data_IF_117522912199
#
_entry.id   IF_117522912199
#
_cell.length_a   1.000
_cell.length_b   1.000
_cell.length_c   1.000
_cell.angle_alpha   90.00
_cell.angle_beta   90.00
_cell.angle_gamma   90.00
#
_symmetry.space_group_name_H-M   'P 1'
#
loop_
_entity.id
_entity.type
_entity.pdbx_description
1 polymer ?
#
# COMPACT_ATOMS: atom_id res chain seq x y z
N UNK A 1 -27.67 13.06 32.51
CA UNK A 1 -27.76 11.61 31.86
C UNK A 1 -26.79 11.40 30.72
N UNK A 2 -26.65 12.58 29.79
CA UNK A 2 -25.29 12.64 28.60
C UNK A 2 -24.05 12.53 29.13
N UNK A 3 -23.63 12.59 30.51
CA UNK A 3 -22.26 12.36 30.66
C UNK A 3 -21.47 10.56 30.93
N UNK A 4 -22.69 9.68 31.13
CA UNK A 4 -21.97 8.53 30.91
C UNK A 4 -22.28 7.94 29.90
N UNK A 5 -22.98 8.23 28.91
CA UNK A 5 -23.06 7.88 27.19
C UNK A 5 -21.73 8.61 26.43
N UNK A 6 -21.38 9.86 26.80
CA UNK A 6 -20.20 10.29 26.11
C UNK A 6 -19.06 10.00 26.58
N UNK A 7 -18.78 9.20 27.79
CA UNK A 7 -17.53 8.61 28.21
C UNK A 7 -17.26 6.88 27.79
N UNK A 8 -18.41 6.39 27.97
CA UNK A 8 -18.47 5.32 26.41
C UNK A 8 -18.30 5.21 25.39
N UNK A 9 -18.46 6.52 24.70
CA UNK A 9 -17.86 6.61 23.03
C UNK A 9 -16.60 6.77 22.90
N UNK A 10 -15.95 7.53 24.18
CA UNK A 10 -14.30 8.08 24.09
C UNK A 10 -13.61 6.49 24.18
N UNK A 11 -14.56 5.62 25.34
CA UNK A 11 -13.82 4.56 25.54
C UNK A 11 -13.79 3.36 24.06
N UNK A 12 -14.71 3.17 22.98
CA UNK A 12 -14.85 2.64 22.25
C UNK A 12 -14.16 3.17 21.26
N UNK A 13 -14.07 4.50 21.03
CA UNK A 13 -13.25 4.91 20.65
C UNK A 13 -11.69 5.34 20.92
N UNK A 14 -11.08 5.02 21.83
CA UNK A 14 -9.95 4.97 21.96
C UNK A 14 -9.55 3.36 22.04
N UNK A 15 -10.69 2.28 21.94
CA UNK A 15 -9.95 1.02 21.34
C UNK A 15 -10.22 0.99 20.34
N UNK A 16 -11.00 1.54 19.45
CA UNK A 16 -11.01 1.94 18.13
C UNK A 16 -9.48 1.82 17.44
N UNK A 17 -9.12 3.37 17.63
CA UNK A 17 -7.96 4.03 17.14
C UNK A 17 -6.28 4.25 18.02
N UNK A 18 -6.63 3.09 18.97
CA UNK A 18 -5.32 3.02 19.92
C UNK A 18 -4.35 1.96 19.25
N UNK A 19 -3.28 2.07 19.82
CA UNK A 19 -2.29 1.29 19.77
C UNK A 19 -2.54 -0.15 20.04
N UNK A 20 -3.76 -0.53 20.74
CA UNK A 20 -3.92 -1.92 21.34
C UNK A 20 -5.32 -2.57 20.51
N UNK A 21 -5.47 -2.26 19.16
CA UNK A 21 -6.53 -3.17 18.21
C UNK A 21 -7.33 -3.14 19.00
N UNK A 22 -8.54 -3.53 18.15
CA UNK A 22 -9.82 -3.69 18.26
C UNK A 22 -9.94 -5.42 19.19
N UNK A 23 -10.31 -5.72 20.52
CA UNK A 23 -10.94 -7.12 21.20
C UNK A 23 -12.33 -7.19 20.15
N UNK A 24 -12.83 -7.88 20.30
CA UNK A 24 -14.18 -8.79 20.09
C UNK A 24 -15.34 -7.73 20.11
N UNK A 25 -16.17 -7.44 19.26
CA UNK A 25 -17.45 -6.47 19.79
C UNK A 25 -18.28 -7.29 20.73
N UNK A 26 -18.20 -8.42 21.10
CA UNK A 26 -18.42 -9.16 22.02
C UNK A 26 -18.08 -8.66 23.81
N UNK A 27 -16.44 -8.48 23.64
CA UNK A 27 -15.45 -8.18 24.25
C UNK A 27 -15.83 -7.10 24.69
N UNK A 28 -15.92 -5.87 24.06
CA UNK A 28 -16.00 -4.50 24.04
C UNK A 28 -17.17 -4.06 24.83
N UNK A 29 -18.79 -4.92 24.26
CA UNK A 29 -20.20 -4.86 25.11
C UNK A 29 -19.85 -5.10 26.10
N UNK A 30 -19.23 -6.70 26.90
CA UNK A 30 -18.97 -6.97 28.29
C UNK A 30 -18.07 -5.88 29.47
N UNK A 31 -16.75 -5.40 28.63
CA UNK A 31 -16.31 -4.47 29.02
C UNK A 31 -16.54 -3.55 29.35
N UNK A 32 -17.51 -2.46 28.82
CA UNK A 32 -17.84 -1.07 28.70
C UNK A 32 -19.56 -1.27 29.03
N UNK A 33 -19.84 -2.37 29.62
CA UNK A 33 -21.08 -2.88 29.74
C UNK A 33 -22.35 -1.57 28.55
N UNK A 34 -22.61 -1.63 27.34
CA UNK A 34 -22.82 -1.16 26.31
C UNK A 34 -23.36 -2.49 25.44
N UNK A 35 -24.71 -2.14 25.11
CA UNK A 35 -25.51 -2.80 23.94
C UNK A 35 -24.68 -2.76 22.51
N UNK A 36 -24.73 -3.95 21.61
CA UNK A 36 -23.93 -3.96 20.71
C UNK A 36 -24.22 -3.37 19.59
N UNK A 37 -25.97 -3.05 19.74
CA UNK A 37 -26.26 -2.08 18.55
C UNK A 37 -25.41 -0.73 18.70
N UNK A 38 -25.59 -0.24 20.10
CA UNK A 38 -24.97 1.06 20.29
C UNK A 38 -23.43 1.04 19.99
N UNK A 39 -22.74 -0.16 20.20
CA UNK A 39 -21.17 0.23 19.71
C UNK A 39 -21.48 -0.03 17.69
N UNK A 40 -22.07 -0.65 17.74
CA UNK A 40 -22.16 -0.35 16.27
C UNK A 40 -22.49 1.02 15.37
N UNK A 41 -23.58 1.53 15.96
CA UNK A 41 -24.30 3.30 15.69
C UNK A 41 -22.49 4.02 16.17
N UNK A 42 -22.03 4.38 17.16
CA UNK A 42 -20.99 4.75 17.65
C UNK A 42 -19.85 4.38 16.53
N UNK A 43 -19.71 3.52 16.20
CA UNK A 43 -18.22 2.97 14.75
C UNK A 43 -19.12 3.86 13.54
N UNK A 44 -20.24 3.26 12.71
CA UNK A 44 -21.00 4.32 11.99
C UNK A 44 -21.09 5.71 12.30
N UNK A 45 -21.29 6.18 13.15
CA UNK A 45 -21.16 8.01 13.47
C UNK A 45 -19.91 8.40 12.82
N UNK A 46 -18.91 7.95 13.90
CA UNK A 46 -17.66 7.94 13.78
C UNK A 46 -16.99 7.95 12.21
N UNK A 47 -16.83 6.49 12.15
CA UNK A 47 -16.04 6.39 10.75
C UNK A 47 -16.64 7.45 9.46
N UNK A 48 -18.00 7.68 9.27
CA UNK A 48 -18.81 8.70 8.66
C UNK A 48 -18.42 10.10 8.74
N UNK A 49 -18.24 10.49 9.94
CA UNK A 49 -17.97 11.68 10.28
C UNK A 49 -16.44 11.79 10.13
N UNK A 50 -15.52 11.15 10.18
CA UNK A 50 -13.95 11.04 9.62
C UNK A 50 -14.05 11.29 8.63
N UNK A 51 -14.75 10.45 7.53
CA UNK A 51 -14.91 10.02 6.17
C UNK A 51 -15.20 11.48 5.58
N UNK A 52 -16.19 12.00 6.03
CA UNK A 52 -16.60 13.15 5.82
C UNK A 52 -15.97 14.50 5.50
N UNK A 53 -15.27 14.78 6.83
CA UNK A 53 -14.23 15.64 7.34
C UNK A 53 -12.63 15.63 6.32
N UNK A 54 -12.60 14.30 5.75
CA UNK A 54 -11.22 14.41 5.74
C UNK A 54 -11.17 13.46 4.03
N UNK A 55 -11.71 12.84 3.55
CA UNK A 55 -11.82 12.52 2.84
C UNK A 55 -11.50 13.12 1.15
N UNK A 56 -11.85 14.05 0.86
CA UNK A 56 -12.31 15.29 -0.14
C UNK A 56 -10.67 16.06 0.50
N UNK A 57 -9.82 15.85 1.24
CA UNK A 57 -9.04 16.83 1.70
C UNK A 57 -7.51 16.02 1.51
N UNK A 58 -8.04 14.65 1.97
CA UNK A 58 -6.47 13.86 2.39
C UNK A 58 -6.43 12.81 1.11
N UNK A 59 -7.49 12.60 0.49
CA UNK A 59 -7.50 11.09 -0.20
C UNK A 59 -7.44 11.90 -1.79
N UNK A 60 -6.99 12.85 -2.01
CA UNK A 60 -6.67 14.14 -3.32
C UNK A 60 -5.96 12.87 -4.73
N UNK A 61 -6.52 13.07 -5.52
CA UNK A 61 -5.83 12.16 -7.00
C UNK A 61 -5.01 13.73 -7.50
N UNK A 62 -3.79 13.51 -7.87
CA UNK A 62 -3.51 14.99 -8.57
C UNK A 62 -4.28 15.39 -9.50
N UNK A 63 -4.39 16.83 -9.70
CA UNK A 63 -5.37 17.58 -9.85
C UNK A 63 -4.54 18.17 -11.49
N UNK A 64 -3.45 18.55 -11.43
CA UNK A 64 -3.22 18.97 -12.82
C UNK A 64 -1.64 18.33 -13.08
N UNK A 65 -1.16 18.40 -14.43
CA UNK A 65 0.13 18.03 -15.05
C UNK A 65 1.30 18.11 -14.31
N UNK A 66 1.52 19.24 -14.05
CA UNK A 66 2.41 19.82 -13.01
C UNK A 66 2.24 18.96 -11.71
N UNK A 67 1.43 18.38 -11.20
CA UNK A 67 1.22 17.40 -9.74
C UNK A 67 2.22 16.04 -10.03
N UNK A 68 1.72 15.84 -11.27
CA UNK A 68 1.74 14.63 -11.98
C UNK A 68 3.41 14.50 -12.30
N UNK A 69 4.17 15.46 -12.99
CA UNK A 69 5.63 15.60 -13.35
C UNK A 69 6.48 15.76 -11.65
N UNK A 70 5.40 16.35 -10.86
CA UNK A 70 6.44 16.22 -9.28
C UNK A 70 6.44 15.46 -8.53
N UNK A 71 5.18 14.27 -8.74
CA UNK A 71 5.38 12.91 -8.31
C UNK A 71 6.17 11.99 -9.11
N UNK A 72 6.46 12.35 -10.72
CA UNK A 72 7.52 11.61 -11.22
C UNK A 72 8.64 11.91 -11.34
N UNK A 73 9.13 13.37 -11.02
CA UNK A 73 10.50 13.87 -10.12
C UNK A 73 10.92 13.34 -8.96
N UNK A 74 9.94 13.55 -8.14
CA UNK A 74 10.41 12.57 -6.75
C UNK A 74 10.16 10.95 -6.70
N UNK A 75 9.73 10.49 -7.57
CA UNK A 75 10.01 8.87 -7.78
C UNK A 75 11.86 8.61 -8.70
N UNK A 76 11.62 9.44 -9.55
CA UNK A 76 12.91 9.55 -10.21
C UNK A 76 14.08 9.88 -9.15
N UNK A 77 14.03 10.81 -8.64
CA UNK A 77 15.07 10.98 -7.50
C UNK A 77 15.13 9.89 -6.73
N UNK A 78 14.27 9.27 -5.87
CA UNK A 78 13.98 8.55 -4.56
C UNK A 78 14.44 7.13 -5.33
N UNK A 79 13.93 6.83 -6.40
CA UNK A 79 13.98 5.20 -6.61
C UNK A 79 14.55 5.49 -8.26
N UNK A 80 14.99 6.34 -8.88
CA UNK A 80 15.94 6.14 -10.38
C UNK A 80 14.77 6.16 -11.18
N UNK A 81 13.21 6.12 -11.12
CA UNK A 81 12.78 5.36 -11.62
C UNK A 81 11.76 6.19 -12.24
N UNK A 82 12.15 7.01 -13.92
CA UNK A 82 11.49 7.81 -14.75
C UNK A 82 10.02 7.81 -14.82
N UNK A 83 9.39 8.64 -14.96
CA UNK A 83 7.67 8.96 -15.29
C UNK A 83 6.95 7.86 -14.55
N UNK A 84 7.33 7.48 -12.94
CA UNK A 84 6.27 6.71 -12.37
C UNK A 84 5.86 7.69 -11.37
N UNK A 85 4.59 7.73 -11.38
CA UNK A 85 3.97 8.68 -10.61
C UNK A 85 2.82 7.73 -9.48
N UNK A 86 3.31 7.04 -9.19
CA UNK A 86 3.02 6.00 -8.47
C UNK A 86 2.52 4.31 -8.04
N UNK A 87 3.34 4.40 -6.78
CA UNK A 87 3.46 2.93 -6.81
C UNK A 87 1.73 2.64 -6.30
N UNK A 88 1.07 1.24 -6.54
CA UNK A 88 -0.03 0.35 -6.08
C UNK A 88 -0.21 -0.52 -6.34
N UNK A 89 -0.66 -1.11 -5.20
CA UNK A 89 -1.03 -2.74 -4.31
C UNK A 89 -2.15 -2.52 -4.18
N UNK A 90 -2.38 -4.51 -3.49
CA UNK A 90 -3.60 -4.42 -2.92
C UNK A 90 -3.18 -5.58 -1.82
N UNK A 91 -3.91 -5.72 -0.93
CA UNK A 91 -4.44 -6.30 0.22
C UNK A 91 -5.33 -7.03 0.90
N UNK A 92 -5.05 -8.11 1.22
CA UNK A 92 -6.38 -8.62 1.72
C UNK A 92 -6.14 -8.59 3.71
N UNK A 93 -7.28 -7.30 3.44
CA UNK A 93 -7.67 -7.35 5.17
C UNK A 93 -8.37 -8.89 6.04
N UNK A 94 -7.58 -9.27 6.37
CA UNK A 94 -8.52 -10.38 7.12
C UNK A 94 -9.43 -10.16 7.86
N UNK A 95 -10.64 -10.48 8.03
CA UNK A 95 -11.85 -10.66 8.13
C UNK A 95 -12.31 -11.84 9.24
N UNK A 96 -12.87 -11.71 10.17
CA UNK A 96 -13.49 -13.11 10.96
C UNK A 96 -14.90 -13.44 10.13
N UNK A 97 -15.24 -14.76 9.64
CA UNK A 97 -15.90 -15.38 8.73
C UNK A 97 -17.35 -14.22 9.52
N UNK A 98 -18.25 -13.94 8.61
CA UNK A 98 -19.08 -13.06 8.63
C UNK A 98 -20.20 -14.36 9.13
N UNK A 99 -21.62 -14.25 9.59
CA UNK A 99 -22.40 -15.25 9.63
C UNK A 99 -22.97 -15.40 8.63
N UNK A 100 -23.53 -16.45 8.13
CA UNK A 100 -24.13 -17.13 6.99
C UNK A 100 -23.44 -16.56 6.06
N UNK A 101 -22.06 -16.35 5.62
CA UNK A 101 -21.64 -15.97 4.34
C UNK A 101 -20.89 -16.72 3.15
N UNK A 102 -21.04 -18.22 4.32
CA UNK A 102 -20.27 -19.28 3.31
C UNK A 102 -19.11 -19.20 2.62
N UNK A 103 -18.94 -18.92 1.22
CA UNK A 103 -17.58 -19.00 0.99
C UNK A 103 -17.19 -17.54 0.11
N UNK A 104 -18.18 -16.21 0.49
CA UNK A 104 -18.39 -15.08 -0.23
C UNK A 104 -17.04 -14.09 0.51
N UNK A 105 -16.20 -14.36 1.68
CA UNK A 105 -15.14 -14.00 1.84
C UNK A 105 -13.61 -14.74 1.89
N UNK A 106 -13.93 -16.14 1.60
CA UNK A 106 -12.97 -17.20 1.79
C UNK A 106 -11.82 -16.83 0.41
N UNK A 107 -10.44 -16.69 0.38
CA UNK A 107 -9.81 -16.45 0.08
C UNK A 107 -8.61 -18.02 -0.47
N UNK A 108 -8.00 -17.91 -1.77
CA UNK A 108 -7.22 -19.30 -1.95
C UNK A 108 -6.24 -19.12 -0.99
N UNK A 109 -6.08 -18.23 -0.03
CA UNK A 109 -5.20 -18.66 1.08
C UNK A 109 -5.58 -18.96 2.23
N UNK A 110 -7.04 -19.60 2.49
CA UNK A 110 -7.73 -20.09 3.30
C UNK A 110 -7.94 -19.54 4.49
N UNK A 111 -8.29 -18.22 4.30
CA UNK A 111 -8.94 -17.35 5.22
C UNK A 111 -9.90 -15.89 4.67
N UNK A 112 -10.96 -16.01 5.68
CA UNK A 112 -11.88 -14.67 5.55
C UNK A 112 -11.13 -13.68 5.41
N UNK A 113 -11.33 -12.72 4.35
CA UNK A 113 -10.63 -11.08 3.96
C UNK A 113 -11.65 -10.22 2.96
N UNK A 114 -11.34 -9.30 2.86
CA UNK A 114 -11.75 -8.16 2.55
C UNK A 114 -10.53 -7.77 1.60
N UNK A 115 -10.49 -7.29 -0.13
CA UNK A 115 -9.51 -6.43 -0.80
C UNK A 115 -9.60 -5.11 -0.67
N UNK A 116 -8.42 -4.80 0.10
CA UNK A 116 -8.13 -3.55 -0.39
C UNK A 116 -7.10 -2.87 -1.24
N UNK A 117 -7.30 -2.18 -2.14
CA UNK A 117 -6.85 -1.85 -3.51
C UNK A 117 -6.62 -0.51 -3.13
N UNK A 118 -5.13 -0.23 -3.21
CA UNK A 118 -4.46 1.28 -3.07
C UNK A 118 -4.11 1.89 -4.43
N UNK A 119 -5.27 2.45 -4.65
CA UNK A 119 -4.98 3.13 -6.33
C UNK A 119 -6.53 3.52 -6.63
N UNK A 120 -6.79 4.34 -6.95
CA UNK A 120 -7.77 4.73 -8.09
C UNK A 120 -7.83 4.23 -9.38
N UNK A 121 -9.22 4.33 -9.74
CA UNK A 121 -9.27 5.01 -11.55
C UNK A 121 -8.53 6.42 -11.56
N UNK A 122 -7.35 6.30 -12.54
CA UNK A 122 -6.72 7.03 -12.64
C UNK A 122 -6.45 7.68 -13.83
N UNK A 123 -7.23 8.71 -14.45
CA UNK A 123 -7.12 9.36 -15.74
C UNK A 123 -5.82 9.59 -15.43
N UNK A 124 -4.58 9.08 -16.37
CA UNK A 124 -3.27 9.27 -16.49
C UNK A 124 -2.98 10.47 -17.46
N UNK A 125 -1.86 11.46 -17.59
CA UNK A 125 -1.60 12.45 -18.27
C UNK A 125 -0.72 11.70 -19.70
N UNK A 126 -1.56 11.94 -20.69
CA UNK A 126 -0.39 11.82 -21.73
C UNK A 126 0.79 11.54 -21.47
N UNK A 127 1.34 10.18 -22.05
CA UNK A 127 3.31 9.90 -22.19
C UNK A 127 3.60 11.18 -22.73
N UNK A 128 4.85 11.85 -21.77
CA UNK A 128 5.15 12.84 -22.08
C UNK A 128 7.22 12.38 -22.29
N UNK A 129 8.09 12.82 -23.02
CA UNK A 129 9.68 12.77 -23.35
C UNK A 129 10.37 12.94 -21.61
N UNK A 130 11.00 11.83 -21.80
CA UNK A 130 12.01 11.77 -20.69
C UNK A 130 12.81 13.27 -20.82
N UNK A 131 13.51 13.06 -21.74
CA UNK A 131 14.69 13.84 -22.25
C UNK A 131 14.61 13.99 -23.39
N UNK A 132 15.48 15.35 -23.74
CA UNK A 132 15.31 15.98 -25.25
C UNK A 132 15.61 14.65 -26.20
N UNK A 133 16.85 14.05 -25.48
CA UNK A 133 17.59 12.91 -26.87
C UNK A 133 17.37 11.68 -26.14
N UNK A 134 16.06 11.39 -25.42
CA UNK A 134 16.51 10.24 -24.39
C UNK A 134 14.88 9.65 -25.71
N UNK A 135 14.67 8.08 -25.26
CA UNK A 135 13.53 7.37 -25.17
C UNK A 135 12.06 7.37 -24.79
N UNK A 136 11.30 8.05 -25.79
CA UNK A 136 10.14 8.63 -24.84
C UNK A 136 9.18 7.50 -23.84
N UNK A 137 9.43 7.70 -22.84
CA UNK A 137 8.83 6.65 -21.71
C UNK A 137 7.24 7.32 -21.32
N UNK A 138 6.07 6.35 -21.40
CA UNK A 138 4.89 7.34 -20.60
C UNK A 138 4.93 7.46 -18.84
N UNK A 139 3.96 8.17 -18.64
CA UNK A 139 3.46 8.13 -17.36
C UNK A 139 2.98 6.74 -16.75
N UNK A 140 3.59 6.63 -15.94
CA UNK A 140 2.85 4.53 -15.46
C UNK A 140 2.57 4.27 -14.10
N UNK A 141 2.23 3.48 -13.65
CA UNK A 141 2.11 3.54 -12.33
C UNK A 141 3.14 2.00 -12.13
N UNK A 142 3.82 1.41 -11.01
CA UNK A 142 4.54 0.22 -10.84
C UNK A 142 3.49 -0.34 -9.52
N UNK A 143 3.27 -2.20 -10.14
CA UNK A 143 2.12 -2.72 -9.15
C UNK A 143 3.28 -4.10 -8.91
N UNK A 144 2.49 -5.35 -8.38
CA UNK A 144 2.73 -6.60 -8.26
C UNK A 144 2.39 -6.81 -9.28
N UNK A 145 2.96 -8.71 -10.05
CA UNK A 145 2.95 -8.94 -10.70
C UNK A 145 0.99 -9.60 -10.42
N UNK A 146 0.44 -9.62 -9.81
CA UNK A 146 -1.19 -10.01 -9.57
C UNK A 146 -2.12 -9.03 -10.29
N UNK A 147 -1.28 -7.82 -11.29
CA UNK A 147 -1.90 -7.11 -11.89
C UNK A 147 -1.84 -7.53 -13.30
N UNK A 148 -2.46 -7.16 -14.49
CA UNK A 148 -2.57 -7.73 -16.02
C UNK A 148 -1.23 -6.76 -16.19
N UNK A 149 -0.58 -6.42 -16.89
CA UNK A 149 0.77 -5.66 -17.84
C UNK A 149 -0.38 -4.58 -18.53
N UNK A 150 -0.02 -3.25 -18.15
CA UNK A 150 -0.44 -2.60 -19.28
C UNK A 150 0.21 -1.05 -19.77
N UNK A 151 0.07 -0.66 -21.12
CA UNK A 151 0.65 0.34 -21.76
C UNK A 151 1.56 1.45 -20.09
N UNK A 152 0.50 1.35 -19.42
CA UNK A 152 0.70 2.53 -18.33
C UNK A 152 0.83 1.83 -16.91
N UNK A 153 0.88 0.68 -16.81
CA UNK A 153 0.81 -0.02 -15.75
C UNK A 153 2.23 -1.16 -15.65
N UNK A 154 3.32 -0.91 -15.19
CA UNK A 154 4.38 -1.76 -15.17
C UNK A 154 4.29 -2.91 -13.75
N UNK A 155 4.84 -4.04 -14.30
CA UNK A 155 4.86 -5.21 -13.44
C UNK A 155 6.27 -5.88 -13.87
N UNK A 156 6.96 -6.84 -13.05
CA UNK A 156 7.73 -7.39 -13.13
C UNK A 156 7.97 -8.54 -13.91
N UNK A 157 9.24 -8.73 -14.43
CA UNK A 157 9.76 -9.88 -15.37
C UNK A 157 8.89 -10.79 -14.72
N UNK A 158 8.77 -12.22 -15.24
CA UNK A 158 7.67 -13.28 -14.28
C UNK A 158 9.09 -13.91 -14.55
N UNK A 159 9.49 -15.21 -13.45
CA UNK A 159 10.34 -16.15 -14.06
C UNK A 159 11.79 -16.17 -13.10
N UNK A 160 12.59 -17.05 -12.98
CA UNK A 160 13.30 -17.25 -12.16
C UNK A 160 14.91 -17.09 -12.89
N UNK A 161 14.64 -17.66 -14.28
CA UNK A 161 16.27 -17.00 -14.69
C UNK A 161 15.76 -16.15 -15.79
N UNK A 162 16.54 -15.08 -15.57
CA UNK A 162 16.28 -13.41 -16.45
C UNK A 162 17.29 -12.95 -16.69
N UNK A 163 17.86 -12.33 -17.86
CA UNK A 163 18.67 -11.68 -18.01
C UNK A 163 18.95 -10.75 -17.04
N UNK A 164 20.57 -10.09 -16.96
CA UNK A 164 21.01 -9.13 -16.51
C UNK A 164 20.21 -7.99 -16.38
N UNK A 165 19.98 -7.39 -17.69
CA UNK A 165 18.69 -6.19 -18.12
C UNK A 165 17.35 -6.60 -17.39
N UNK A 166 16.81 -7.62 -17.36
CA UNK A 166 15.35 -7.87 -17.04
C UNK A 166 15.56 -8.23 -15.31
N UNK A 167 16.68 -8.21 -14.75
CA UNK A 167 16.82 -8.27 -13.33
C UNK A 167 17.15 -7.23 -13.06
N UNK A 168 18.00 -6.17 -13.56
CA UNK A 168 17.75 -4.71 -13.08
C UNK A 168 16.58 -3.74 -13.14
N UNK A 169 15.51 -4.44 -14.14
CA UNK A 169 14.37 -3.65 -14.67
C UNK A 169 13.87 -4.32 -13.48
N UNK A 170 13.57 -5.31 -12.91
CA UNK A 170 12.73 -6.02 -11.58
C UNK A 170 13.22 -5.26 -10.24
N UNK A 171 14.62 -4.77 -9.75
CA UNK A 171 15.48 -4.28 -8.89
C UNK A 171 14.91 -2.62 -8.95
N UNK A 172 15.01 -2.09 -10.15
CA UNK A 172 14.91 -0.72 -9.87
C UNK A 172 12.60 -0.63 -9.57
N UNK A 173 12.20 -1.55 -10.22
CA UNK A 173 10.35 -1.53 -9.93
C UNK A 173 10.17 -1.96 -8.59
N UNK A 174 10.84 -2.84 -8.07
CA UNK A 174 10.82 -3.25 -5.99
C UNK A 174 11.46 -2.15 -5.61
N UNK A 175 12.19 -1.19 -5.93
CA UNK A 175 12.55 0.02 -5.27
C UNK A 175 11.48 1.19 -5.52
N UNK A 176 11.00 1.09 -6.51
CA UNK A 176 9.57 2.21 -6.57
C UNK A 176 8.82 1.88 -6.09
N UNK A 177 8.98 0.21 -5.84
CA UNK A 177 7.19 -0.13 -5.06
C UNK A 177 7.27 -0.03 -3.35
N UNK A 178 8.48 0.28 -2.98
CA UNK A 178 8.82 0.47 -1.52
C UNK A 178 7.87 1.81 -0.97
N UNK A 179 7.84 2.27 -1.94
CA UNK A 179 6.96 3.55 -1.27
C UNK A 179 5.03 3.10 -1.07
N UNK A 180 4.82 2.02 -1.57
CA UNK A 180 3.38 1.46 -1.39
C UNK A 180 3.37 0.07 -0.25
N UNK A 181 4.63 -0.10 -0.35
CA UNK A 181 4.77 -1.51 0.97
C UNK A 181 5.08 -0.23 2.76
N UNK A 182 6.12 0.57 2.35
CA UNK A 182 5.86 1.53 3.63
C UNK A 182 4.98 2.06 3.63
N UNK A 183 3.46 2.68 3.35
CA UNK A 183 2.31 3.05 3.27
C UNK A 183 1.42 1.56 4.15
N UNK A 184 1.36 0.81 3.41
CA UNK A 184 0.45 -0.66 4.41
C UNK A 184 1.22 -1.13 5.67
N UNK A 185 3.05 -0.81 5.80
CA UNK A 185 3.26 -1.33 6.77
C UNK A 185 3.21 -0.28 8.09
N UNK A 186 3.57 0.96 7.81
CA UNK A 186 3.36 1.90 8.72
C UNK A 186 1.42 2.20 9.22
N UNK A 187 0.62 1.81 8.28
CA UNK A 187 -0.39 2.03 8.36
C UNK A 187 -0.70 0.57 9.31
N UNK A 188 -0.39 -0.69 8.79
CA UNK A 188 -0.76 -1.76 10.08
C UNK A 188 0.17 -1.67 11.64
N UNK A 189 1.53 -1.11 11.22
CA UNK A 189 2.21 -0.36 12.51
C UNK A 189 1.83 0.31 13.19
N UNK A 190 0.92 1.53 12.74
CA UNK A 190 0.32 2.47 13.95
C UNK A 190 -0.92 2.69 14.22
N UNK A 191 -1.97 1.13 13.22
CA UNK A 191 -2.98 1.13 13.40
C UNK A 191 -3.48 -0.22 13.49
N UNK A 192 -3.04 -0.78 15.16
CA UNK A 192 -2.95 -2.44 15.31
C UNK A 192 -4.20 -3.19 14.84
N UNK A 193 -5.60 -2.54 14.63
CA UNK A 193 -6.79 -3.22 14.23
C UNK A 193 -6.68 -4.35 12.87
N UNK A 194 -5.34 -3.27 11.98
CA UNK A 194 -4.82 -4.15 10.43
C UNK A 194 -3.27 -5.52 10.71
N UNK A 195 -3.14 -5.14 12.16
CA UNK A 195 -2.02 -6.56 12.62
C UNK A 195 -3.24 -7.71 12.69
N UNK A 196 -3.96 -7.86 12.99
CA UNK A 196 -5.16 -8.65 13.64
C UNK A 196 -6.44 -9.53 12.47
N UNK A 197 -7.11 -10.66 11.96
CA UNK A 197 -8.71 -9.98 11.82
C UNK A 197 -9.37 -9.49 12.59
N UNK A 198 -10.19 -8.45 11.68
CA UNK A 198 -10.83 -7.38 12.28
C UNK A 198 -12.21 -8.40 12.07
N UNK A 199 -12.80 -8.28 13.88
CA UNK A 199 -14.04 -8.84 14.05
C UNK A 199 -15.31 -7.82 14.43
N UNK A 200 -15.67 -7.68 12.92
CA UNK A 200 -16.73 -6.43 12.50
C UNK A 200 -17.52 -7.08 11.40
N UNK A 201 -19.03 -7.06 11.07
CA UNK A 201 -19.84 -6.67 9.87
C UNK A 201 -18.55 -6.55 8.35
N UNK A 202 -19.03 -6.94 7.34
CA UNK A 202 -18.69 -6.66 6.13
C UNK A 202 -18.75 -4.87 6.18
N UNK A 203 -19.56 -4.43 6.43
CA UNK A 203 -20.10 -3.35 6.33
C UNK A 203 -18.94 -2.56 7.54
N UNK A 204 -19.19 -2.96 8.86
CA UNK A 204 -18.43 -1.93 9.34
C UNK A 204 -16.99 -2.13 9.15
N UNK A 205 -16.58 -3.30 8.85
CA UNK A 205 -14.87 -3.49 8.45
C UNK A 205 -14.36 -2.13 7.14
N UNK A 206 -15.47 -2.06 6.00
CA UNK A 206 -15.17 -0.69 5.14
C UNK A 206 -15.50 0.40 5.47
N UNK A 207 -16.39 0.70 6.60
CA UNK A 207 -16.05 2.22 6.98
C UNK A 207 -14.79 1.76 8.03
N UNK A 208 -14.70 1.70 9.09
CA UNK A 208 -13.35 1.25 9.88
C UNK A 208 -11.90 1.51 8.68
N UNK A 209 -12.09 0.63 7.78
CA UNK A 209 -10.53 1.03 6.97
C UNK A 209 -10.91 2.07 6.20
N UNK A 210 -11.66 3.03 5.25
CA UNK A 210 -11.72 4.20 4.86
C UNK A 210 -11.54 5.14 5.99
N UNK A 211 -12.12 5.36 7.63
CA UNK A 211 -11.91 6.51 8.18
C UNK A 211 -10.31 6.28 8.60
N UNK A 212 -9.69 4.99 8.63
CA UNK A 212 -8.42 4.95 9.10
C UNK A 212 -7.47 5.05 8.15
N UNK A 213 -7.68 5.33 6.58
CA UNK A 213 -6.81 6.01 5.64
C UNK A 213 -6.93 7.33 5.44
N UNK A 214 -8.13 7.65 5.59
CA UNK A 214 -8.34 8.95 6.26
C UNK A 214 -7.03 9.77 6.99
N UNK A 215 -7.30 9.19 8.48
CA UNK A 215 -6.76 9.29 9.51
C UNK A 215 -4.99 9.42 9.23
N UNK A 216 -4.33 8.39 8.09
CA UNK A 216 -3.51 7.99 8.19
C UNK A 216 -2.46 8.77 7.35
N UNK A 217 -3.14 9.35 6.26
CA UNK A 217 -3.61 10.46 4.97
C UNK A 217 -3.28 11.94 5.85
N UNK A 218 -4.23 11.90 6.44
CA UNK A 218 -3.87 13.57 7.65
C UNK A 218 -3.11 13.21 8.54
N UNK A 219 -2.76 12.00 8.99
CA UNK A 219 -1.49 12.63 10.40
C UNK A 219 0.13 12.55 9.26
N UNK A 220 0.26 12.00 8.43
CA UNK A 220 1.38 11.46 7.22
C UNK A 220 1.48 13.08 6.83
N UNK A 221 0.63 13.53 6.67
CA UNK A 221 0.41 15.28 6.36
C UNK A 221 0.59 16.65 7.07
N UNK A 222 0.07 16.27 8.50
CA UNK A 222 0.03 17.59 9.50
C UNK A 222 1.30 17.12 10.46
N UNK A 223 1.02 15.80 11.08
CA UNK A 223 2.25 15.38 11.89
C UNK A 223 3.16 14.46 11.63
N UNK A 224 3.38 14.78 10.59
CA UNK A 224 4.54 13.78 9.78
C UNK A 224 5.36 12.99 10.67
N UNK A 225 6.34 14.17 11.41
CA UNK A 225 7.23 13.72 13.11
C UNK A 225 6.99 12.98 14.19
N UNK A 226 5.96 13.12 14.51
CA UNK A 226 5.50 12.48 15.50
C UNK A 226 4.56 10.82 14.99
N UNK A 227 4.40 11.24 13.90
CA UNK A 227 3.03 9.99 13.22
C UNK A 227 4.51 9.43 12.59
N UNK A 228 5.39 9.68 12.25
CA UNK A 228 6.61 8.57 11.03
C UNK A 228 7.80 9.47 11.77
N UNK A 229 8.08 9.09 12.99
CA UNK A 229 9.57 9.66 13.44
C UNK A 229 10.82 9.03 12.41
N UNK A 230 12.40 10.18 12.69
CA UNK A 230 13.26 9.51 11.72
C UNK A 230 13.58 7.37 11.86
N UNK A 231 14.06 7.01 10.97
CA UNK A 231 13.66 5.29 11.44
C UNK A 231 12.86 4.54 10.86
N UNK A 232 11.88 5.48 11.30
CA UNK A 232 10.54 4.21 11.24
C UNK A 232 10.11 4.07 9.38
N UNK A 233 10.47 4.65 8.78
CA UNK A 233 10.04 4.13 7.19
C UNK A 233 11.67 4.00 6.95
N UNK A 234 10.90 2.89 5.81
CA UNK A 234 12.39 2.24 5.03
C UNK A 234 13.26 3.19 4.34
N UNK A 235 14.51 3.38 4.48
CA UNK A 235 15.49 4.38 3.60
C UNK A 235 16.47 3.41 2.91
N UNK A 236 17.02 4.68 1.89
CA UNK A 236 17.73 3.93 0.98
C UNK A 236 19.67 4.61 1.80
N UNK A 237 20.37 3.89 1.73
CA UNK A 237 21.62 4.51 1.93
C UNK A 237 22.18 4.98 0.43
N UNK A 238 23.40 5.41 0.76
CA UNK A 238 24.37 6.11 -0.82
C UNK A 238 24.94 5.08 -1.23
N UNK A 239 24.70 3.90 -0.81
CA UNK A 239 25.57 3.25 -1.42
C UNK A 239 24.29 2.18 -2.24
N UNK A 240 22.92 2.42 -2.21
CA UNK A 240 21.84 1.90 -2.76
C UNK A 240 21.43 0.69 -1.89
N UNK A 241 22.13 0.29 -0.81
CA UNK A 241 21.53 -0.41 0.31
C UNK A 241 20.00 0.00 0.92
N UNK A 242 19.03 -0.60 0.93
CA UNK A 242 17.92 -0.92 1.87
C UNK A 242 18.00 -0.72 2.93
N UNK A 243 17.81 0.10 3.99
CA UNK A 243 17.46 0.07 5.75
C UNK A 243 16.09 0.06 6.08
N UNK A 244 16.11 -0.79 6.64
CA UNK A 244 14.67 -1.40 7.03
C UNK A 244 14.08 -0.50 8.20
N UNK A 245 12.99 -0.10 7.84
CA UNK A 245 12.01 0.70 8.85
C UNK A 245 11.76 0.16 10.52
N UNK A 246 11.57 0.90 11.64
CA UNK A 246 10.68 0.56 12.76
C UNK A 246 9.62 -0.18 12.57
N UNK A 247 9.07 0.23 11.51
CA UNK A 247 7.28 -0.29 11.08
C UNK A 247 7.35 -2.18 11.01
N UNK A 248 8.63 -2.33 10.06
CA UNK A 248 9.26 -3.78 10.14
C UNK A 248 8.83 -4.38 11.03
N UNK A 249 9.88 -4.28 12.24
CA UNK A 249 10.13 -4.43 14.29
C UNK A 249 8.32 -4.45 14.44
N UNK A 250 8.02 -3.41 14.69
CA UNK A 250 6.54 -3.38 15.48
C UNK A 250 5.59 -4.30 14.76
N UNK A 251 5.28 -4.39 13.26
CA UNK A 251 4.32 -5.81 12.81
C UNK A 251 5.20 -7.22 13.07
N UNK A 252 6.25 -7.22 13.37
CA UNK A 252 6.80 -8.60 13.81
C UNK A 252 6.54 -8.51 15.29
N UNK A 253 6.08 -7.71 16.06
CA UNK A 253 5.85 -7.60 17.45
C UNK A 253 4.29 -7.50 17.74
N UNK A 254 3.15 -7.40 16.98
CA UNK A 254 1.73 -7.05 17.00
C UNK A 254 1.33 -7.69 16.43
N UNK A 255 1.60 -8.91 15.33
CA UNK A 255 1.19 -9.90 14.31
C UNK A 255 1.04 -9.40 12.76
N UNK A 256 1.39 -10.25 12.03
CA UNK A 256 0.99 -9.61 10.69
C UNK A 256 -0.06 -9.81 9.82
N UNK A 257 -0.74 -10.73 10.78
CA UNK A 257 -1.95 -11.64 9.55
C UNK A 257 -2.93 -10.61 9.21
N UNK A 258 -3.14 -9.86 9.89
CA UNK A 258 -4.39 -8.79 9.08
C UNK A 258 -4.28 -7.80 8.46
N UNK A 259 -2.92 -7.79 7.62
CA UNK A 259 -2.95 -7.21 5.94
C UNK A 259 -1.64 -8.27 5.29
N UNK A 260 -2.45 -8.94 4.27
CA UNK A 260 -1.71 -10.15 3.74
C UNK A 260 -1.88 -9.42 2.61
N UNK A 261 -0.75 -9.46 1.61
CA UNK A 261 -0.60 -9.26 0.68
C UNK A 261 -1.57 -10.44 -0.82
N UNK A 262 -2.43 -9.74 -1.40
CA UNK A 262 -2.62 -10.22 -2.70
C UNK A 262 -1.62 -11.29 -3.15
N UNK A 263 -1.79 -12.11 -4.43
CA UNK A 263 -1.37 -13.11 -4.86
C UNK A 263 -1.77 -13.54 -6.04
N UNK A 264 -0.95 -13.76 -7.39
CA UNK A 264 -1.60 -14.16 -8.42
C UNK A 264 -3.15 -15.11 -8.17
N UNK A 265 -3.86 -14.83 -9.24
CA UNK A 265 -5.85 -15.59 -9.14
C UNK A 265 -5.66 -15.66 -10.51
N UNK A 266 -5.17 -15.14 -11.95
CA UNK A 266 -5.70 -14.87 -13.14
C UNK A 266 -3.83 -14.85 -13.94
N UNK A 267 -4.14 -15.17 -15.36
CA UNK A 267 -3.71 -15.52 -16.58
C UNK A 267 -2.88 -14.04 -16.87
N UNK A 268 -1.24 -14.34 -17.63
CA UNK A 268 -0.60 -13.55 -18.08
C UNK A 268 -0.85 -12.73 -19.17
N UNK A 269 -2.56 -12.89 -19.76
CA UNK A 269 -2.46 -12.17 -21.25
C UNK A 269 -2.07 -10.51 -20.80
N UNK A 270 -0.93 -10.37 -21.92
CA UNK A 270 -1.18 -8.89 -22.07
C UNK A 270 -0.80 -8.53 -23.62
N UNK A 271 -1.17 -7.08 -23.94
CA UNK A 271 -0.79 -7.16 -25.36
C UNK A 271 0.74 -6.49 -26.09
N UNK A 272 1.11 -6.86 -26.93
CA UNK A 272 2.62 -6.53 -27.89
C UNK A 272 3.18 -5.08 -27.12
N UNK A 273 2.33 -4.01 -27.10
CA UNK A 273 2.68 -2.44 -26.80
C UNK A 273 2.92 -2.21 -25.16
N UNK A 274 2.17 -3.03 -24.43
CA UNK A 274 2.92 -3.35 -22.68
C UNK A 274 3.91 -3.91 -22.53
N UNK A 275 4.36 -5.06 -23.29
CA UNK A 275 5.67 -5.56 -23.49
C UNK A 275 6.81 -4.66 -24.01
N UNK A 276 6.90 -3.64 -25.36
CA UNK A 276 7.30 -3.66 -25.61
C UNK A 276 7.51 -1.92 -24.54
N UNK A 277 6.53 -1.30 -23.76
CA UNK A 277 6.74 -0.06 -23.09
C UNK A 277 7.88 -0.68 -21.88
N UNK A 278 7.40 -1.85 -21.23
CA UNK A 278 8.52 -2.24 -20.35
C UNK A 278 9.59 -2.82 -20.53
N UNK A 279 9.89 -3.34 -21.99
CA UNK A 279 11.28 -3.20 -22.49
C UNK A 279 11.63 -1.97 -22.60
N UNK A 280 11.31 -0.94 -22.88
CA UNK A 280 11.65 0.61 -23.14
C UNK A 280 12.30 1.22 -21.68
N UNK A 281 11.55 0.53 -21.25
CA UNK A 281 12.39 1.63 -19.07
C UNK A 281 13.64 0.07 -18.91
N UNK A 282 13.57 -1.27 -19.52
CA UNK A 282 14.46 -1.68 -18.93
C UNK A 282 15.80 -1.11 -20.20
N UNK A 283 15.32 -0.94 -21.32
CA UNK A 283 16.74 -0.41 -21.95
C UNK A 283 17.10 1.14 -21.67
N UNK A 284 16.21 1.48 -21.07
CA UNK A 284 16.78 3.40 -20.36
C UNK A 284 17.60 2.68 -19.36
N UNK A 285 17.25 1.76 -18.15
CA UNK A 285 18.46 1.74 -17.26
C UNK A 285 19.55 1.29 -17.09
N UNK A 286 19.75 0.59 -18.78
CA UNK A 286 20.87 0.52 -18.91
C UNK A 286 21.37 0.99 -20.02
N UNK A 287 20.86 2.35 -20.57
CA UNK A 287 21.16 3.03 -21.05
C UNK A 287 22.36 4.45 -20.47
N UNK A 288 23.48 4.71 -20.97
CA UNK A 288 23.99 5.82 -20.43
C UNK A 288 23.32 7.18 -19.34
N UNK A 289 22.57 7.34 -19.52
CA UNK A 289 20.99 8.20 -19.04
C UNK A 289 20.80 7.62 -17.71
N UNK A 290 20.06 5.98 -17.51
CA UNK A 290 19.35 5.47 -16.55
C UNK A 290 20.02 4.42 -15.81
N UNK A 291 21.38 3.99 -16.55
CA UNK A 291 22.13 3.53 -15.52
C UNK A 291 22.83 4.30 -14.38
N UNK A 292 22.97 3.11 -13.25
CA UNK A 292 23.48 3.74 -11.82
C UNK A 292 24.62 2.75 -11.37
N UNK A 293 25.73 3.33 -10.82
CA UNK A 293 27.25 2.62 -10.36
C UNK A 293 26.92 1.46 -9.53
N UNK A 294 25.59 1.31 -8.74
CA UNK A 294 25.49 0.08 -7.96
C UNK A 294 24.81 -1.10 -8.35
N UNK A 295 24.00 -0.82 -9.51
CA UNK A 295 22.66 -1.74 -9.81
C UNK A 295 23.36 -3.04 -10.59
N UNK A 296 24.18 -3.20 -11.03
CA UNK A 296 24.82 -4.57 -11.65
C UNK A 296 25.21 -5.35 -10.32
N UNK A 297 25.57 -4.61 -9.32
CA UNK A 297 26.73 -5.51 -7.92
C UNK A 297 25.45 -6.21 -7.01
N UNK A 298 24.26 -5.28 -7.43
CA UNK A 298 23.11 -5.48 -6.29
C UNK A 298 22.48 -6.73 -6.80
N UNK A 299 22.37 -6.78 -8.26
CA UNK A 299 22.05 -7.81 -8.78
C UNK A 299 23.00 -8.91 -9.33
N UNK A 300 24.16 -8.66 -9.00
CA UNK A 300 24.80 -9.88 -9.53
C UNK A 300 25.32 -10.44 -7.80
N UNK A 301 25.55 -10.03 -7.07
CA UNK A 301 26.23 -10.58 -5.69
C UNK A 301 24.86 -11.12 -5.28
N UNK A 302 23.66 -10.45 -5.13
CA UNK A 302 22.42 -11.37 -4.97
C UNK A 302 21.97 -12.69 -5.07
N UNK A 303 22.48 -13.28 -5.04
CA UNK A 303 21.61 -15.06 -5.35
C UNK A 303 20.48 -15.29 -4.25
N UNK A 304 19.89 -13.79 -3.88
CA UNK A 304 18.84 -13.85 -3.26
C UNK A 304 17.98 -13.13 -4.06
N UNK A 305 17.99 -13.69 -5.21
CA UNK A 305 16.06 -12.57 -5.61
C UNK A 305 15.04 -13.32 -5.19
N UNK A 306 14.89 -13.17 -3.96
CA UNK A 306 14.11 -13.14 -2.47
C UNK A 306 12.78 -12.46 -2.57
N UNK A 307 13.16 -11.15 -2.87
CA UNK A 307 12.13 -9.98 -2.70
C UNK A 307 11.37 -9.67 -3.60
N UNK A 308 11.07 -10.12 -4.39
CA UNK A 308 9.99 -10.32 -5.98
C UNK A 308 8.60 -11.18 -5.89
N UNK A 309 8.90 -12.07 -4.82
CA UNK A 309 8.08 -12.83 -4.54
C UNK A 309 7.47 -13.26 -3.34
N UNK A 310 7.23 -12.90 -2.11
CA UNK A 310 6.29 -13.06 -1.09
C UNK A 310 5.17 -12.75 -0.93
#
# INVERSE_FOLDING_TARGET
MGSASSAKTIEVMQQLFSKNGLPEQITQSFSFRIVRSTVCKIIHETCDAIWTALCSKYLKAPASLEDWKNIAKGFHVEWNFPTCVGATDGKHVCIECPKDAGSAYYNYKNFHSMVLLAGNIIQLPEPCMVNQNAATLPYTLVRDNIFPLKTWLMKPYPGKSLSLHKRIYNYRLSRARRTIENTFGILAAKWHIFCRPIRASPENVKRIIKAHVCLHNYLRLTDNASYTPSGFVDKESENGEIIPGDWRNTLASCGSTGLQSLSNVSGNRYCFDAVQTRDNFAIYFDSVDGQVPWQVNHVTQDSRTLYITR
#
